data_IF_195404756982
#
_entry.id   IF_195404756982
#
_cell.length_a   1.000
_cell.length_b   1.000
_cell.length_c   1.000
_cell.angle_alpha   90.00
_cell.angle_beta   90.00
_cell.angle_gamma   90.00
#
_symmetry.space_group_name_H-M   'P 1'
#
loop_
_entity.id
_entity.type
_entity.pdbx_description
1 polymer ?
#
# COMPACT_ATOMS: atom_id res chain seq x y z
N UNK A 1 5.51 -19.56 -2.87
CA UNK A 1 4.29 -18.93 -2.68
C UNK A 1 3.81 -17.74 -3.97
N UNK A 2 2.60 -17.46 -4.24
CA UNK A 2 2.64 -16.21 -5.42
C UNK A 2 2.08 -15.28 -4.43
N UNK A 3 2.41 -14.44 -5.08
CA UNK A 3 2.19 -12.69 -4.21
C UNK A 3 1.61 -11.72 -5.27
N UNK A 4 0.77 -11.27 -5.01
CA UNK A 4 -0.21 -10.42 -6.19
C UNK A 4 0.19 -9.00 -5.43
N UNK A 5 0.77 -8.03 -5.77
CA UNK A 5 1.31 -6.85 -5.14
C UNK A 5 0.42 -5.62 -5.95
N UNK A 6 -0.13 -5.01 -5.53
CA UNK A 6 -0.85 -3.89 -6.23
C UNK A 6 0.09 -2.31 -5.56
N UNK A 7 -0.10 -1.89 -6.99
CA UNK A 7 0.96 -0.63 -6.86
C UNK A 7 2.66 -1.10 -6.62
N UNK A 8 2.70 -2.17 -7.62
CA UNK A 8 4.13 -3.34 -7.26
C UNK A 8 5.67 -2.68 -7.98
N UNK A 9 5.19 -1.55 -9.00
CA UNK A 9 6.36 -1.06 -9.56
C UNK A 9 6.61 0.51 -8.74
N UNK A 10 5.74 0.68 -7.35
CA UNK A 10 5.27 1.95 -6.72
C UNK A 10 6.58 1.90 -5.71
N UNK A 11 7.41 2.83 -5.27
CA UNK A 11 8.23 3.30 -3.74
C UNK A 11 8.32 1.92 -2.90
N UNK A 12 7.02 1.75 -2.08
CA UNK A 12 7.27 0.33 -1.28
C UNK A 12 6.73 -0.39 -1.95
N UNK A 13 6.08 -1.17 -3.44
CA UNK A 13 5.84 -1.59 -3.38
C UNK A 13 6.68 -2.49 -4.26
N UNK A 14 8.30 -2.39 -5.30
CA UNK A 14 8.90 -2.70 -5.26
C UNK A 14 10.22 -3.45 -3.86
N UNK A 15 10.22 -2.58 -2.54
CA UNK A 15 10.65 -3.22 -1.83
C UNK A 15 9.66 -4.76 -1.14
N UNK A 16 8.61 -4.49 -1.13
CA UNK A 16 7.56 -5.59 -0.84
C UNK A 16 7.86 -6.81 -2.01
N UNK A 17 7.90 -6.48 -3.09
CA UNK A 17 8.61 -7.76 -4.29
C UNK A 17 9.57 -8.57 -4.13
N UNK A 18 10.81 -7.52 -3.51
CA UNK A 18 12.41 -7.54 -3.69
C UNK A 18 12.39 -8.88 -2.49
N UNK A 19 11.40 -8.34 -0.99
CA UNK A 19 11.34 -9.13 0.33
C UNK A 19 11.05 -10.25 0.39
N UNK A 20 9.76 -10.12 -0.83
CA UNK A 20 9.38 -11.75 -0.65
C UNK A 20 9.93 -12.83 -1.96
N UNK A 21 11.04 -11.87 -2.87
CA UNK A 21 11.68 -12.70 -3.43
C UNK A 21 12.96 -13.33 -3.11
N UNK A 22 13.62 -12.60 -2.20
CA UNK A 22 14.66 -12.89 -1.13
C UNK A 22 14.32 -14.42 -0.58
N UNK A 23 12.95 -14.54 0.04
CA UNK A 23 12.68 -16.03 1.00
C UNK A 23 12.02 -16.73 -0.27
N UNK A 24 12.39 -17.07 -2.03
CA UNK A 24 12.08 -17.82 -2.66
C UNK A 24 10.51 -17.90 -3.08
N UNK A 25 10.00 -16.79 -2.92
CA UNK A 25 8.52 -16.50 -3.29
C UNK A 25 8.49 -15.81 -4.62
N UNK A 26 7.46 -16.12 -5.65
CA UNK A 26 6.94 -15.04 -6.98
C UNK A 26 6.37 -14.67 -7.10
N UNK A 27 6.67 -13.46 -6.93
CA UNK A 27 5.93 -11.84 -6.85
C UNK A 27 5.29 -11.48 -8.49
N UNK A 28 4.03 -11.17 -8.28
CA UNK A 28 3.61 -10.68 -9.28
C UNK A 28 3.09 -8.93 -9.43
N UNK A 29 3.76 -8.41 -10.17
CA UNK A 29 3.90 -6.96 -10.25
C UNK A 29 2.74 -6.41 -10.41
N UNK A 30 1.79 -6.10 -9.97
CA UNK A 30 0.57 -5.36 -10.66
C UNK A 30 0.37 -3.69 -10.85
N UNK A 31 0.45 -3.16 -11.97
CA UNK A 31 1.06 -1.61 -11.62
C UNK A 31 0.03 -1.36 -13.13
N UNK A 32 -0.35 0.31 -13.39
CA UNK A 32 -0.61 0.57 -14.45
C UNK A 32 -0.01 0.82 -16.05
N UNK A 33 1.53 0.73 -15.20
CA UNK A 33 2.22 0.43 -16.22
C UNK A 33 3.32 -0.74 -16.63
N UNK A 34 2.63 -1.28 -18.12
CA UNK A 34 3.35 -2.48 -18.14
C UNK A 34 4.83 -2.83 -18.25
N UNK A 35 5.60 -1.89 -18.88
CA UNK A 35 7.17 -1.51 -18.95
C UNK A 35 7.87 -1.37 -17.71
N UNK A 36 6.91 -0.29 -16.53
CA UNK A 36 7.41 -0.40 -15.19
C UNK A 36 7.33 -1.93 -14.37
N UNK A 37 5.66 -2.24 -14.40
CA UNK A 37 5.92 -3.42 -13.63
C UNK A 37 7.20 -4.67 -14.29
N UNK A 38 7.07 -4.84 -16.02
CA UNK A 38 7.60 -5.93 -16.25
C UNK A 38 9.12 -5.80 -15.77
N UNK A 39 10.13 -4.22 -15.88
CA UNK A 39 11.32 -3.77 -15.34
C UNK A 39 11.56 -4.67 -13.82
N UNK A 40 10.80 -3.97 -13.15
CA UNK A 40 11.01 -4.64 -11.77
C UNK A 40 10.78 -6.20 -11.93
N UNK A 41 9.97 -6.88 -12.43
CA UNK A 41 9.77 -8.39 -12.91
C UNK A 41 11.23 -8.99 -12.99
N UNK A 42 11.44 -8.23 -14.32
CA UNK A 42 12.66 -8.60 -14.78
C UNK A 42 13.87 -8.44 -13.72
N UNK A 43 14.31 -7.47 -13.18
CA UNK A 43 15.34 -7.22 -12.45
C UNK A 43 14.97 -8.33 -10.80
N UNK A 44 14.30 -8.69 -10.45
CA UNK A 44 13.40 -9.76 -9.36
C UNK A 44 14.01 -10.91 -9.77
N UNK A 45 14.26 -11.10 -11.02
CA UNK A 45 14.28 -12.74 -11.74
C UNK A 45 15.96 -12.75 -11.59
N UNK A 46 16.69 -11.59 -12.40
CA UNK A 46 17.83 -11.78 -12.22
C UNK A 46 18.31 -11.46 -11.05
N UNK A 47 17.82 -11.02 -9.80
CA UNK A 47 18.93 -10.22 -8.73
C UNK A 47 18.60 -11.66 -7.95
N UNK A 48 17.16 -12.51 -7.39
CA UNK A 48 17.01 -13.50 -6.77
C UNK A 48 16.88 -15.21 -7.09
N UNK A 49 17.00 -15.08 -8.60
CA UNK A 49 16.46 -16.23 -9.67
C UNK A 49 15.50 -17.26 -9.00
N UNK A 50 14.59 -16.15 -9.22
CA UNK A 50 12.59 -16.54 -8.80
C UNK A 50 11.98 -16.49 -9.84
N UNK A 51 10.58 -17.24 -9.82
CA UNK A 51 9.89 -16.19 -11.22
C UNK A 51 9.38 -15.24 -10.90
N UNK A 52 9.32 -14.20 -11.53
CA UNK A 52 8.51 -13.03 -11.25
C UNK A 52 7.64 -13.20 -12.30
N UNK A 53 6.34 -11.81 -12.54
CA UNK A 53 5.58 -11.26 -13.73
C UNK A 53 5.45 -9.98 -13.55
N UNK A 54 5.17 -9.38 -14.48
CA UNK A 54 4.42 -7.68 -14.67
C UNK A 54 3.19 -7.62 -15.15
N UNK A 55 2.54 -7.43 -14.62
CA UNK A 55 0.93 -7.47 -15.38
C UNK A 55 0.86 -5.95 -15.13
N UNK A 56 0.43 -4.95 -16.54
CA UNK A 56 -0.64 -3.59 -16.47
C UNK A 56 -1.92 -4.02 -16.04
N UNK A 57 -2.36 -2.73 -15.16
CA UNK A 57 -3.75 -3.12 -14.46
C UNK A 57 -3.92 -2.33 -14.08
N UNK A 58 -5.48 -1.55 -14.20
CA UNK A 58 -5.83 -0.80 -13.19
C UNK A 58 -6.97 -0.91 -12.25
N UNK A 59 -6.84 -1.32 -10.85
CA UNK A 59 -7.29 -1.66 -9.80
C UNK A 59 -8.77 -1.08 -9.50
N UNK A 60 -9.05 0.12 -10.04
CA UNK A 60 -10.25 0.49 -10.45
C UNK A 60 -11.20 -0.39 -11.65
N UNK A 61 -10.86 -1.39 -12.53
CA UNK A 61 -11.64 -1.78 -13.41
C UNK A 61 -11.89 -3.35 -12.57
N UNK A 62 -13.17 -3.38 -12.53
CA UNK A 62 -13.13 -4.84 -11.68
C UNK A 62 -13.26 -5.74 -12.85
N UNK A 63 -13.24 -5.33 -14.09
CA UNK A 63 -12.77 -6.23 -15.08
C UNK A 63 -11.06 -6.87 -15.63
N UNK A 64 -10.47 -5.80 -15.49
CA UNK A 64 -8.83 -6.56 -15.15
C UNK A 64 -8.37 -7.14 -14.03
N UNK A 65 -9.27 -6.71 -13.12
CA UNK A 65 -9.01 -7.57 -11.77
C UNK A 65 -9.15 -8.99 -12.25
N UNK A 66 -10.58 -9.22 -12.54
CA UNK A 66 -10.46 -10.36 -12.95
C UNK A 66 -9.61 -11.25 -13.74
N UNK A 67 -9.33 -10.03 -15.33
CA UNK A 67 -8.85 -11.06 -16.35
C UNK A 67 -7.36 -11.45 -15.84
N UNK A 68 -6.71 -10.31 -14.96
CA UNK A 68 -5.41 -10.98 -14.12
C UNK A 68 -5.21 -12.02 -13.08
N UNK A 69 -6.58 -12.19 -12.57
CA UNK A 69 -6.63 -13.01 -11.68
C UNK A 69 -6.55 -14.34 -12.43
N UNK A 70 -7.20 -14.58 -13.83
CA UNK A 70 -7.35 -15.83 -14.34
C UNK A 70 -6.07 -16.08 -14.96
N UNK A 71 -4.86 -15.18 -15.31
CA UNK A 71 -3.64 -15.01 -15.80
C UNK A 71 -3.00 -15.60 -14.95
N UNK A 72 -2.92 -15.42 -13.79
CA UNK A 72 -2.40 -16.06 -12.35
C UNK A 72 -2.65 -17.49 -12.30
N UNK A 73 -3.85 -17.90 -12.24
CA UNK A 73 -4.30 -18.51 -11.89
C UNK A 73 -3.83 -20.01 -13.25
N UNK A 74 -3.98 -19.30 -14.38
CA UNK A 74 -3.10 -20.29 -15.79
C UNK A 74 -2.18 -20.63 -15.72
N UNK A 75 -1.25 -19.56 -15.21
CA UNK A 75 -0.10 -19.47 -14.96
C UNK A 75 0.53 -20.16 -13.55
N UNK A 76 0.09 -20.01 -12.55
CA UNK A 76 0.57 -20.37 -11.36
C UNK A 76 -0.21 -21.47 -10.59
N UNK A 77 -1.45 -21.43 -11.28
CA UNK A 77 -2.42 -22.63 -10.45
C UNK A 77 -3.24 -22.04 -8.96
N UNK A 78 -2.76 -21.19 -8.68
CA UNK A 78 -2.83 -20.47 -7.59
C UNK A 78 -2.46 -19.25 -7.24
N UNK A 79 -3.01 -18.23 -6.17
CA UNK A 79 -2.54 -17.32 -5.51
C UNK A 79 -2.81 -17.43 -3.85
N UNK A 80 -1.03 -17.04 -3.66
CA UNK A 80 -1.36 -17.38 -2.08
C UNK A 80 -1.46 -16.14 -0.82
N UNK A 81 -1.27 -14.96 -1.37
CA UNK A 81 -1.20 -13.66 -0.83
C UNK A 81 -1.72 -12.32 -1.71
N UNK A 82 -2.30 -11.30 -0.87
CA UNK A 82 -2.58 -10.33 -2.03
C UNK A 82 -2.15 -9.40 -0.51
N UNK A 83 -0.87 -8.62 -1.77
CA UNK A 83 -0.62 -7.48 -0.66
C UNK A 83 -1.64 -6.12 -1.84
N UNK A 84 -2.25 -4.95 -1.06
CA UNK A 84 -3.05 -4.00 -1.50
C UNK A 84 -2.21 -2.84 -0.98
N UNK A 85 -1.18 -2.40 -1.82
CA UNK A 85 -0.14 -1.51 -1.64
C UNK A 85 -0.70 0.25 -2.45
N UNK A 86 -1.17 -0.59 -3.67
CA UNK A 86 -1.89 0.65 -4.22
C UNK A 86 -2.52 1.95 -3.83
N UNK A 87 -2.21 3.01 -3.71
CA UNK A 87 -2.44 4.32 -3.41
C UNK A 87 -1.89 5.62 -4.53
N UNK A 88 -3.07 6.45 -4.31
CA UNK A 88 -2.84 7.78 -4.85
C UNK A 88 -1.80 8.31 -3.65
N UNK A 89 -1.19 9.25 -4.28
CA UNK A 89 -0.79 10.22 -3.18
C UNK A 89 -0.14 11.71 -4.12
N UNK A 90 -1.42 12.41 -4.55
CA UNK A 90 -0.67 13.52 -5.41
C UNK A 90 0.02 14.33 -4.10
N UNK A 91 0.53 14.95 -5.30
CA UNK A 91 1.60 15.82 -4.71
C UNK A 91 0.84 17.57 -4.11
N UNK A 92 1.22 17.87 -3.14
CA UNK A 92 0.10 18.88 -2.99
C UNK A 92 1.14 20.23 -3.90
N UNK A 93 1.85 20.22 -4.66
CA UNK A 93 2.76 21.35 -5.06
C UNK A 93 1.95 21.39 -6.86
N UNK A 94 1.50 20.33 -7.59
CA UNK A 94 1.11 20.23 -8.39
C UNK A 94 -0.04 21.54 -9.49
N UNK A 95 -0.34 22.15 -8.38
CA UNK A 95 -1.48 22.78 -8.46
C UNK A 95 -1.18 24.72 -9.01
N UNK A 96 -1.65 24.95 -10.25
CA UNK A 96 -0.76 26.05 -10.27
C UNK A 96 -1.30 27.49 -10.08
N UNK A 97 -2.83 27.40 -9.48
CA UNK A 97 -3.73 28.06 -8.89
C UNK A 97 -4.52 28.46 -8.10
N UNK A 98 -5.02 26.81 -7.47
CA UNK A 98 -5.48 27.01 -6.52
C UNK A 98 -5.15 25.92 -5.13
N UNK A 99 -4.93 26.59 -3.94
CA UNK A 99 -4.34 25.30 -2.89
C UNK A 99 -5.81 24.00 -2.97
N UNK A 100 -5.82 22.96 -3.57
CA UNK A 100 -6.68 22.06 -3.97
C UNK A 100 -6.48 21.07 -2.44
N UNK A 101 -5.12 20.90 -1.62
CA UNK A 101 -5.15 20.36 -0.50
C UNK A 101 -6.14 20.47 0.43
N UNK A 102 -6.58 22.35 0.47
CA UNK A 102 -7.51 22.64 1.73
C UNK A 102 -8.96 21.90 1.15
N UNK A 103 -9.41 21.49 2.65
CA UNK A 103 -10.88 21.22 2.56
C UNK A 103 -11.69 21.70 1.68
N UNK A 104 -11.62 23.18 2.39
CA UNK A 104 -12.63 24.19 1.46
C UNK A 104 -13.00 24.08 -0.01
N UNK A 105 -11.63 23.88 -0.29
CA UNK A 105 -11.18 23.60 -2.41
C UNK A 105 -11.03 22.52 -2.87
N UNK A 106 -11.02 21.45 -2.10
CA UNK A 106 -10.78 20.05 -2.16
C UNK A 106 -11.70 19.83 -3.30
N UNK A 107 -10.96 19.42 -4.87
CA UNK A 107 -12.26 18.70 -6.18
C UNK A 107 -12.69 17.67 -5.90
N UNK A 108 -13.87 17.35 -5.89
CA UNK A 108 -15.10 16.05 -5.72
C UNK A 108 -14.65 14.81 -6.41
N UNK A 109 -13.87 15.18 -7.59
CA UNK A 109 -13.08 14.35 -8.92
C UNK A 109 -11.78 13.70 -8.15
N UNK A 110 -11.21 14.84 -7.39
CA UNK A 110 -10.35 13.91 -6.90
C UNK A 110 -10.46 13.24 -5.91
N UNK A 111 -11.78 13.61 -4.75
CA UNK A 111 -12.07 12.50 -3.60
C UNK A 111 -12.45 11.68 -4.33
N UNK A 112 -13.33 11.64 -5.30
CA UNK A 112 -13.98 9.61 -6.42
C UNK A 112 -12.36 8.76 -6.59
N UNK A 113 -11.49 9.85 -7.57
CA UNK A 113 -10.01 8.87 -8.07
C UNK A 113 -9.55 8.30 -6.83
N UNK A 114 -9.23 9.09 -5.13
CA UNK A 114 -8.53 8.86 -4.35
C UNK A 114 -9.19 7.72 -3.73
N UNK A 115 -10.48 7.62 -3.37
CA UNK A 115 -11.24 6.43 -3.01
C UNK A 115 -10.94 5.49 -4.13
N UNK A 116 -11.57 5.51 -5.11
CA UNK A 116 -11.64 4.54 -5.78
C UNK A 116 -9.71 3.82 -6.10
N UNK A 117 -9.27 4.44 -6.24
CA UNK A 117 -7.82 3.86 -5.78
C UNK A 117 -7.53 3.00 -4.88
N UNK A 118 -7.46 3.94 -3.69
CA UNK A 118 -6.75 3.46 -2.41
C UNK A 118 -8.05 2.83 -1.37
N UNK A 119 -9.33 2.31 -1.93
CA UNK A 119 -10.23 2.22 -1.04
C UNK A 119 -11.45 1.05 -1.61
N UNK A 120 -11.37 1.20 -2.79
CA UNK A 120 -12.43 0.77 -4.05
C UNK A 120 -11.72 -0.58 -4.58
N UNK A 121 -10.57 -0.13 -4.81
CA UNK A 121 -9.35 -1.27 -5.49
C UNK A 121 -9.39 -2.17 -4.67
N UNK A 122 -9.00 -1.52 -3.22
CA UNK A 122 -8.51 -2.41 -2.42
C UNK A 122 -9.23 -3.54 -2.17
N UNK A 123 -10.79 -3.25 -2.07
CA UNK A 123 -11.79 -4.04 -2.06
C UNK A 123 -12.12 -4.80 -2.70
N UNK A 124 -11.73 -4.54 -4.43
CA UNK A 124 -11.66 -5.32 -5.72
C UNK A 124 -10.87 -6.49 -6.00
N UNK A 125 -9.97 -6.39 -5.49
CA UNK A 125 -8.74 -6.70 -5.68
C UNK A 125 -9.15 -8.08 -4.13
N UNK A 126 -9.24 -7.46 -3.02
CA UNK A 126 -9.77 -8.31 -2.02
C UNK A 126 -10.81 -9.81 -2.24
N UNK A 127 -11.91 -9.18 -2.83
CA UNK A 127 -12.96 -9.42 -3.57
C UNK A 127 -12.62 -10.58 -4.50
N UNK A 128 -11.44 -10.63 -5.50
CA UNK A 128 -11.58 -11.48 -6.29
C UNK A 128 -9.96 -12.28 -6.15
N UNK A 129 -9.06 -11.87 -5.77
CA UNK A 129 -7.41 -12.53 -5.58
C UNK A 129 -7.82 -13.09 -4.06
N UNK A 130 -8.71 -12.38 -3.17
CA UNK A 130 -9.09 -12.93 -1.39
C UNK A 130 -9.92 -14.07 -2.11
N UNK A 131 -10.96 -14.14 -2.87
CA UNK A 131 -11.32 -15.43 -2.93
C UNK A 131 -10.77 -16.61 -3.46
N UNK A 132 -9.67 -16.32 -4.28
CA UNK A 132 -8.70 -17.21 -4.43
C UNK A 132 -8.14 -17.65 -3.83
N UNK A 133 -7.53 -16.66 -3.00
CA UNK A 133 -7.02 -17.67 -1.87
C UNK A 133 -7.72 -18.11 -0.80
N UNK A 134 -8.46 -17.84 -0.74
CA UNK A 134 -9.47 -18.76 -0.19
C UNK A 134 -9.78 -19.96 -0.01
N UNK A 135 -9.70 -20.37 -1.58
CA UNK A 135 -9.80 -21.70 -1.90
C UNK A 135 -9.05 -22.61 -1.73
N UNK A 136 -7.87 -22.27 -1.28
CA UNK A 136 -6.49 -22.77 -1.03
C UNK A 136 -6.69 -23.82 0.48
N UNK A 137 -6.18 -25.09 -0.10
CA UNK A 137 -6.66 -26.18 1.31
C UNK A 137 -5.89 -25.68 2.59
N UNK A 138 -4.62 -24.50 2.47
CA UNK A 138 -4.11 -23.95 3.37
C UNK A 138 -4.39 -22.42 4.04
N UNK A 139 -5.28 -21.77 2.98
CA UNK A 139 -5.76 -20.46 3.01
C UNK A 139 -4.64 -19.37 2.85
N UNK A 140 -3.86 -18.45 2.93
CA UNK A 140 -3.31 -17.85 2.94
C UNK A 140 -3.19 -15.86 3.68
N UNK A 141 -2.65 -15.16 2.95
CA UNK A 141 -2.69 -13.77 3.56
C UNK A 141 -3.24 -13.19 2.86
N UNK A 142 -3.39 -11.60 3.41
CA UNK A 142 -3.81 -10.24 2.96
C UNK A 142 -3.05 -9.49 3.85
N UNK A 143 -2.51 -8.66 3.06
CA UNK A 143 -1.54 -6.98 4.13
C UNK A 143 -2.47 -6.06 2.76
N UNK A 144 -3.06 -5.13 4.47
CA UNK A 144 -3.81 -3.79 3.22
C UNK A 144 -2.91 -2.85 3.98
N UNK A 145 -1.60 -2.26 2.66
CA UNK A 145 -1.00 -0.77 3.31
C UNK A 145 -1.51 0.13 4.00
N UNK A 146 -1.66 0.46 5.18
CA UNK A 146 -2.39 1.67 5.57
C UNK A 146 -1.02 2.56 5.57
N UNK A 147 -1.19 3.64 7.22
CA UNK A 147 -0.20 4.59 7.08
C UNK A 147 -0.32 4.93 9.08
N UNK A 148 0.35 5.21 9.66
CA UNK A 148 0.20 6.13 10.67
C UNK A 148 -0.81 7.03 10.51
N UNK A 149 -1.06 7.99 9.62
CA UNK A 149 -2.35 8.77 9.47
C UNK A 149 -3.26 8.07 9.37
N UNK A 150 -4.06 6.60 9.24
CA UNK A 150 -4.71 5.52 9.30
C UNK A 150 -5.29 5.93 10.60
N UNK A 151 -4.05 5.73 11.69
CA UNK A 151 -3.84 5.33 13.36
C UNK A 151 -4.65 7.19 13.98
N UNK A 152 -4.13 8.27 13.43
CA UNK A 152 -3.71 9.64 13.71
C UNK A 152 -4.23 10.65 13.42
N UNK A 153 -3.95 11.55 14.01
CA UNK A 153 -4.58 12.95 12.83
C UNK A 153 -3.46 13.41 12.56
N UNK A 154 -2.96 14.02 10.82
CA UNK A 154 -1.95 14.57 10.60
C UNK A 154 -2.08 15.99 11.48
N UNK A 155 -0.63 16.30 11.52
CA UNK A 155 0.09 17.58 11.98
C UNK A 155 0.01 18.55 10.91
N UNK A 156 -0.99 19.34 10.78
CA UNK A 156 -0.90 20.44 9.60
C UNK A 156 0.36 21.45 9.80
N UNK A 157 0.83 21.58 10.69
CA UNK A 157 2.07 22.06 11.10
C UNK A 157 3.03 22.11 10.08
N UNK A 158 3.19 20.76 9.66
CA UNK A 158 4.38 19.97 8.67
C UNK A 158 4.22 20.49 7.39
N UNK A 159 2.96 20.91 6.70
CA UNK A 159 3.03 21.98 5.39
C UNK A 159 2.97 23.19 5.59
N UNK A 160 3.26 24.20 6.41
CA UNK A 160 2.97 25.41 6.87
C UNK A 160 5.03 26.21 6.38
N UNK A 161 4.67 26.96 5.08
CA UNK A 161 6.00 27.65 4.35
C UNK A 161 6.18 28.88 5.18
N UNK A 162 7.00 29.64 5.64
CA UNK A 162 7.10 30.71 5.78
C UNK A 162 6.46 31.69 4.92
N UNK A 163 6.13 33.13 5.06
CA UNK A 163 5.88 34.12 4.24
C UNK A 163 4.73 33.71 3.07
N UNK A 164 3.64 32.26 3.51
CA UNK A 164 2.57 32.28 2.83
C UNK A 164 1.42 32.55 3.73
N UNK A 165 0.43 33.34 3.54
CA UNK A 165 -0.57 33.24 3.92
C UNK A 165 -1.68 32.49 4.80
N UNK A 166 -1.88 32.68 6.11
CA UNK A 166 -2.98 30.86 6.10
C UNK A 166 -3.52 30.65 5.79
N UNK A 167 -4.64 31.20 4.83
CA UNK A 167 -5.70 30.23 4.08
C UNK A 167 -4.94 29.83 2.73
N UNK A 168 -3.99 30.23 2.73
CA UNK A 168 -3.13 29.98 1.00
C UNK A 168 -2.20 28.74 1.55
N UNK A 169 -2.13 28.26 2.48
CA UNK A 169 -1.09 27.13 3.35
C UNK A 169 -2.11 25.61 2.68
N UNK A 170 -0.53 25.22 2.49
CA UNK A 170 -0.82 23.78 2.55
C UNK A 170 -0.95 23.04 3.56
N UNK A 171 -1.78 21.76 3.31
CA UNK A 171 -2.27 20.68 4.38
C UNK A 171 -2.03 19.40 3.59
N UNK A 172 -2.46 18.04 4.53
CA UNK A 172 -2.48 16.92 4.19
C UNK A 172 -3.63 16.95 3.56
N UNK A 173 -4.11 16.53 2.20
CA UNK A 173 -5.31 16.28 1.54
C UNK A 173 -5.96 14.75 2.48
N UNK A 174 -7.93 15.57 2.86
CA UNK A 174 -8.21 14.84 3.20
C UNK A 174 -8.79 13.05 2.93
N UNK A 175 -8.48 13.21 1.80
CA UNK A 175 -8.85 11.85 1.38
C UNK A 175 -7.74 10.78 1.56
N UNK A 176 -6.34 11.21 1.83
CA UNK A 176 -5.24 10.44 2.46
C UNK A 176 -5.61 9.57 3.89
N UNK A 177 -5.94 10.73 4.91
CA UNK A 177 -6.68 9.78 5.92
C UNK A 177 -7.76 8.93 6.07
N UNK A 178 -8.88 9.09 5.07
CA UNK A 178 -10.47 8.55 4.88
C UNK A 178 -9.28 7.14 4.31
N UNK A 179 -8.83 7.16 3.23
CA UNK A 179 -8.43 5.99 2.55
C UNK A 179 -7.48 5.06 3.81
N UNK A 180 -6.88 5.79 4.92
CA UNK A 180 -5.45 4.74 4.84
C UNK A 180 -6.48 4.29 6.44
N UNK A 181 -7.09 4.83 6.92
CA UNK A 181 -8.36 4.48 7.89
C UNK A 181 -9.16 3.47 7.58
N UNK A 182 -9.77 3.69 6.21
CA UNK A 182 -10.91 2.79 5.93
C UNK A 182 -10.53 1.54 5.49
N UNK A 183 -8.96 1.25 5.08
CA UNK A 183 -8.22 -0.06 4.94
C UNK A 183 -8.04 -0.83 5.82
N UNK A 184 -8.10 0.10 7.26
CA UNK A 184 -8.08 -0.57 8.56
C UNK A 184 -9.67 -1.40 9.04
N UNK A 185 -10.50 -0.29 8.44
CA UNK A 185 -12.08 -0.93 8.20
C UNK A 185 -12.25 -2.59 7.46
N UNK A 186 -11.80 -2.32 6.66
CA UNK A 186 -11.52 -3.26 5.19
C UNK A 186 -10.60 -4.61 5.93
N UNK A 187 -9.58 -4.34 6.58
CA UNK A 187 -8.66 -5.39 7.08
C UNK A 187 -9.60 -6.05 8.49
N UNK A 188 -10.88 -5.63 9.13
CA UNK A 188 -11.05 -6.12 10.28
C UNK A 188 -12.46 -6.91 10.05
N UNK A 189 -12.67 -6.95 8.28
CA UNK A 189 -14.01 -6.89 8.22
C UNK A 189 -13.47 -8.50 7.47
N UNK A 190 -12.51 -8.26 6.60
CA UNK A 190 -11.97 -9.38 5.68
C UNK A 190 -11.14 -10.69 7.11
N UNK A 191 -10.79 -10.24 8.30
CA UNK A 191 -10.04 -11.08 9.19
C UNK A 191 -11.33 -11.87 9.80
N UNK A 192 -12.36 -11.45 9.50
CA UNK A 192 -13.52 -12.40 10.36
C UNK A 192 -13.78 -13.27 9.12
N UNK A 193 -14.29 -12.38 7.87
CA UNK A 193 -14.73 -13.35 6.84
C UNK A 193 -14.09 -14.38 5.94
N UNK A 194 -13.28 -14.68 5.95
CA UNK A 194 -12.49 -15.46 5.87
C UNK A 194 -11.33 -16.38 6.74
N UNK A 195 -12.03 -16.11 8.31
CA UNK A 195 -11.17 -16.81 9.53
C UNK A 195 -11.63 -18.50 8.80
N UNK A 196 -12.59 -18.82 8.80
CA UNK A 196 -12.69 -20.50 8.53
C UNK A 196 -12.46 -21.01 7.36
N UNK A 197 -11.45 -20.23 6.55
CA UNK A 197 -10.87 -20.64 5.14
C UNK A 197 -9.26 -20.84 5.46
N UNK A 198 -9.14 -20.31 6.99
CA UNK A 198 -7.38 -20.16 7.37
C UNK A 198 -6.91 -18.92 6.55
N UNK A 199 -7.71 -17.60 5.96
CA UNK A 199 -7.24 -16.28 5.34
C UNK A 199 -7.23 -15.62 6.47
N UNK A 200 -5.57 -15.41 6.66
CA UNK A 200 -5.09 -13.89 7.52
C UNK A 200 -5.72 -12.76 6.78
N UNK A 201 -6.13 -11.42 7.47
CA UNK A 201 -6.14 -10.16 6.89
C UNK A 201 -5.66 -9.39 8.22
N UNK A 202 -4.60 -8.76 7.63
CA UNK A 202 -3.85 -7.95 8.79
C UNK A 202 -3.25 -6.17 7.90
N UNK A 203 -3.31 -5.32 9.12
CA UNK A 203 -2.68 -3.51 8.33
C UNK A 203 -1.42 -3.35 8.89
N UNK A 204 -0.65 -3.40 7.81
CA UNK A 204 0.47 -2.57 8.21
C UNK A 204 0.25 -1.02 8.32
N UNK A 205 1.16 -0.08 9.00
CA UNK A 205 0.61 1.27 9.10
C UNK A 205 1.96 1.43 9.16
N UNK A 206 2.94 1.84 7.80
CA UNK A 206 3.92 2.46 7.87
C UNK A 206 3.81 4.38 8.34
N UNK A 207 5.06 4.74 8.73
CA UNK A 207 5.15 5.84 8.98
C UNK A 207 5.67 6.75 7.91
N UNK A 208 6.23 8.00 7.75
CA UNK A 208 7.20 8.56 7.07
C UNK A 208 8.39 7.56 6.23
N UNK A 209 8.18 7.78 4.79
CA UNK A 209 9.53 7.20 4.00
C UNK A 209 10.59 8.04 3.38
N UNK A 210 11.49 8.11 3.75
CA UNK A 210 12.54 9.31 2.97
C UNK A 210 12.66 9.02 1.83
N UNK A 211 12.32 9.70 0.87
CA UNK A 211 12.21 9.71 -0.60
C UNK A 211 12.54 11.13 -1.41
N UNK A 212 13.22 11.65 -1.13
CA UNK A 212 13.72 13.26 -1.75
C UNK A 212 12.94 14.40 -1.06
N UNK A 213 12.32 14.24 0.16
CA UNK A 213 11.50 15.41 0.73
C UNK A 213 12.71 16.83 1.07
N UNK A 214 11.84 18.31 0.91
CA UNK A 214 13.10 19.12 1.08
C UNK A 214 13.71 18.74 2.84
N UNK A 215 14.71 19.52 2.74
CA UNK A 215 14.85 19.57 4.01
C UNK A 215 14.80 19.88 5.54
N UNK A 216 13.98 21.17 4.96
CA UNK A 216 12.95 22.18 5.78
C UNK A 216 11.79 20.94 6.74
N UNK A 217 11.21 20.35 5.63
CA UNK A 217 10.36 19.43 5.95
C UNK A 217 10.38 17.89 6.51
N UNK A 218 11.59 17.77 6.14
CA UNK A 218 12.69 16.52 6.96
C UNK A 218 13.09 16.72 8.31
N UNK A 219 13.49 18.26 8.93
CA UNK A 219 13.59 18.28 9.73
C UNK A 219 12.68 18.44 10.77
N UNK A 220 11.07 19.23 10.30
CA UNK A 220 9.74 19.59 11.06
C UNK A 220 9.30 17.84 11.06
N UNK A 221 9.22 16.65 10.21
CA UNK A 221 8.62 15.60 10.22
C UNK A 221 9.15 14.52 11.38
N UNK A 222 10.70 14.90 11.81
CA UNK A 222 11.78 13.75 12.10
C UNK A 222 11.48 14.25 13.65
N UNK A 223 11.34 15.83 13.88
CA UNK A 223 10.82 16.23 15.04
C UNK A 223 10.20 15.54 15.63
N UNK A 224 8.55 14.96 14.90
CA UNK A 224 7.86 14.52 15.69
C UNK A 224 8.36 12.79 15.91
N UNK A 225 8.86 12.36 15.23
CA UNK A 225 9.31 10.64 15.85
C UNK A 225 10.10 10.31 16.73
N UNK A 226 10.11 9.83 17.34
CA UNK A 226 10.65 9.68 18.59
C UNK A 226 12.25 8.93 18.09
N UNK A 227 12.36 8.48 17.06
CA UNK A 227 13.60 7.96 16.28
C UNK A 227 14.24 8.67 15.60
N UNK A 228 13.52 9.94 15.49
CA UNK A 228 14.57 11.50 14.76
C UNK A 228 14.73 11.21 13.55
N UNK A 229 14.00 10.51 12.92
CA UNK A 229 14.08 10.36 11.19
C UNK A 229 12.85 9.30 10.72
N UNK A 230 13.00 9.79 9.41
CA UNK A 230 11.65 8.99 8.40
C UNK A 230 12.85 7.49 8.48
N UNK A 231 11.86 6.62 7.98
CA UNK A 231 12.42 5.36 7.36
C UNK A 231 12.81 5.47 5.91
N UNK A 232 13.97 4.03 5.66
CA UNK A 232 14.22 4.05 4.37
C UNK A 232 13.33 3.19 3.78
N UNK A 233 13.04 2.82 2.64
CA UNK A 233 11.86 2.16 1.87
C UNK A 233 12.37 0.48 2.64
N UNK A 234 13.37 0.06 2.50
CA UNK A 234 13.38 -1.31 3.00
C UNK A 234 13.32 -1.70 4.52
N UNK A 235 13.06 -0.53 5.12
CA UNK A 235 12.96 -1.05 6.97
C UNK A 235 11.53 -1.55 7.02
N UNK A 236 10.50 -1.48 5.98
CA UNK A 236 9.32 -2.37 6.28
C UNK A 236 9.38 -3.45 5.93
N UNK A 237 10.23 -4.14 5.46
CA UNK A 237 10.60 -5.70 5.04
C UNK A 237 9.92 -6.83 6.18
N UNK A 238 11.09 -6.52 6.64
CA UNK A 238 11.05 -7.75 7.74
C UNK A 238 9.24 -7.43 8.59
N UNK A 239 8.96 -6.65 8.75
CA UNK A 239 7.69 -6.76 9.54
C UNK A 239 6.41 -7.18 8.35
N UNK A 240 6.86 -6.76 6.95
CA UNK A 240 5.68 -7.32 6.17
C UNK A 240 6.18 -9.05 5.91
N UNK A 241 7.42 -9.40 5.75
CA UNK A 241 7.35 -10.38 5.48
C UNK A 241 6.90 -11.57 7.27
N UNK A 242 7.47 -10.96 8.18
CA UNK A 242 6.90 -11.34 9.88
C UNK A 242 4.93 -11.66 9.35
N UNK A 243 4.46 -10.53 9.10
CA UNK A 243 3.40 -10.63 8.84
C UNK A 243 2.42 -11.74 8.10
N UNK A 244 3.10 -11.99 6.65
CA UNK A 244 2.98 -12.96 5.52
C UNK A 244 3.37 -14.82 5.90
N UNK A 245 4.08 -14.91 7.05
CA UNK A 245 4.70 -16.31 7.68
C UNK A 245 4.09 -16.95 8.51
N UNK A 246 4.21 -18.21 8.73
CA UNK A 246 3.51 -18.73 9.95
C UNK A 246 4.36 -18.49 11.04
N UNK A 247 4.95 -17.62 11.07
CA UNK A 247 5.62 -17.07 12.58
C UNK A 247 4.48 -15.83 12.82
N UNK A 248 3.75 -15.70 12.12
CA UNK A 248 2.57 -14.69 12.38
C UNK A 248 0.81 -15.66 12.33
N UNK A 249 1.47 -16.33 12.33
CA UNK A 249 -0.45 -17.28 12.12
C UNK A 249 -1.15 -16.79 12.79
N UNK A 250 -1.04 -16.55 14.62
CA UNK A 250 -2.42 -16.65 15.29
C UNK A 250 -2.69 -14.34 14.60
N UNK A 251 -1.79 -14.22 14.12
CA UNK A 251 -2.19 -12.66 13.56
C UNK A 251 -3.45 -12.66 12.84
N UNK A 252 -4.42 -12.38 13.19
CA UNK A 252 -5.48 -11.98 11.86
C UNK A 252 -6.39 -10.68 12.43
N UNK A 253 -6.42 -9.52 11.88
CA UNK A 253 -7.42 -8.55 12.11
C UNK A 253 -6.50 -7.50 12.85
N UNK A 254 -5.24 -7.60 12.58
CA UNK A 254 -4.12 -6.67 13.59
C UNK A 254 -3.90 -5.95 12.69
N UNK A 255 -3.47 -4.05 13.69
CA UNK A 255 -3.35 -2.97 12.96
C UNK A 255 -1.63 -3.23 13.24
N UNK A 256 -0.87 -3.06 12.61
CA UNK A 256 0.48 -2.87 13.15
C UNK A 256 1.19 -1.68 12.51
N UNK A 257 2.01 -0.90 13.64
CA UNK A 257 1.93 0.63 13.15
C UNK A 257 4.02 0.00 13.28
N UNK A 258 4.18 0.69 11.93
CA UNK A 258 6.10 0.47 11.59
C UNK A 258 6.07 2.32 11.89
N UNK A 259 6.46 2.95 12.38
CA UNK A 259 6.93 4.52 12.40
C UNK A 259 7.48 5.52 13.15
N UNK A 260 8.56 4.16 13.90
CA UNK A 260 9.29 4.77 14.76
C UNK A 260 8.97 5.78 15.96
N UNK A 261 8.23 5.45 16.49
CA UNK A 261 7.21 5.38 18.09
C UNK A 261 6.40 7.09 18.01
N UNK A 262 5.75 7.17 16.80
CA UNK A 262 5.04 8.27 16.45
C UNK A 262 3.55 8.27 16.54
N UNK A 263 3.14 7.38 16.84
CA UNK A 263 1.53 6.78 17.58
C UNK A 263 1.61 6.88 18.78
#
# INVERSE_FOLDING_TARGET
MRYAITGGAGLLGEKHAEAVAEFGAKPVILDLFQAKSEAVAERIRDQYGVEAIGLAIDITSEEQIIESCQILLDKFGKIDVLINNAANNPKVEDSKNVNFSRLENFPVDIWNDDIAVGLTGAFLCAKHYGFQIAKNPKGGSIVNISSDLGLMAPDQRLYKREGVNKDKQNVKPVTYSIVKTGLIGLTRYLATYWADKNVRCNAMCPGGVENGQPEDFLAKVSSLIPMNRLAKSDEYQGTLLWMLSDASSYLNGAVVPVEGGRT
#
